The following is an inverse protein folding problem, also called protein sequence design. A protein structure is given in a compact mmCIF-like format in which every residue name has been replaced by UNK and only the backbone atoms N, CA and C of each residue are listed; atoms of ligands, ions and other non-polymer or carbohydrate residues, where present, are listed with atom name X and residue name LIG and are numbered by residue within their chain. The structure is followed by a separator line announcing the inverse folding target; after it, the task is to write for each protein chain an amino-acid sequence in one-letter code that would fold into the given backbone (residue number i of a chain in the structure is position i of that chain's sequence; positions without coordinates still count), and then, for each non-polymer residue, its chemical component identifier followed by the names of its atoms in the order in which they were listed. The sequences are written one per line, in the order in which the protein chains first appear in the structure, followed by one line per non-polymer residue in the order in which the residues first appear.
data_IF_110149752696
#
_entry.id   IF_110149752696
#
_cell.length_a   1.000
_cell.length_b   1.000
_cell.length_c   1.000
_cell.angle_alpha   90.00
_cell.angle_beta   90.00
_cell.angle_gamma   90.00
#
_symmetry.space_group_name_H-M   'P 1'
#
loop_
_entity.id
_entity.type
_entity.pdbx_description
1 polymer ?
#
# COMPACT_ATOMS: atom_id res chain seq x y z
N UNK A 1 6.89 16.02 8.80
CA UNK A 1 6.77 14.96 8.19
C UNK A 1 6.45 13.82 8.92
N UNK A 2 5.29 12.65 8.51
CA UNK A 2 5.47 11.56 9.25
C UNK A 2 5.29 10.22 8.20
N UNK A 3 6.53 9.48 8.44
CA UNK A 3 6.29 8.37 7.69
C UNK A 3 5.43 6.88 8.63
N UNK A 4 4.27 6.24 7.92
CA UNK A 4 3.66 4.88 8.58
C UNK A 4 4.34 3.83 7.98
N UNK A 5 4.59 3.57 9.05
CA UNK A 5 5.82 2.28 8.85
C UNK A 5 5.09 0.44 9.04
N UNK A 6 4.94 0.03 8.19
CA UNK A 6 4.50 -1.12 8.40
C UNK A 6 5.45 -1.85 8.78
N UNK A 7 5.85 -2.65 9.54
CA UNK A 7 7.53 -3.10 9.96
C UNK A 7 7.21 -4.29 9.60
N UNK A 8 7.90 -4.33 8.32
CA UNK A 8 8.80 -5.80 8.17
C UNK A 8 9.90 -5.89 8.49
N UNK A 9 10.50 -5.61 9.46
CA UNK A 9 11.86 -5.74 10.10
C UNK A 9 12.14 -7.30 11.25
N UNK A 10 12.43 -8.18 9.81
CA UNK A 10 13.09 -9.43 10.37
C UNK A 10 13.69 -9.97 9.29
N UNK A 11 15.17 -10.34 9.58
CA UNK A 11 16.04 -10.77 8.33
C UNK A 11 17.42 -10.19 8.03
N UNK A 12 18.11 -9.73 9.19
CA UNK A 12 19.41 -8.85 8.95
C UNK A 12 20.39 -10.10 8.24
N UNK A 13 19.98 -11.15 7.03
CA UNK A 13 20.93 -11.81 7.06
C UNK A 13 20.94 -12.42 5.10
N UNK A 14 20.08 -11.50 4.71
CA UNK A 14 20.80 -11.40 3.27
C UNK A 14 19.84 -10.40 2.56
N UNK A 15 20.75 -9.39 2.49
CA UNK A 15 20.82 -7.96 2.11
C UNK A 15 19.52 -7.15 1.80
N UNK A 16 18.82 -7.53 3.09
CA UNK A 16 17.70 -6.57 3.66
C UNK A 16 18.07 -4.69 3.51
N UNK A 17 18.52 -4.02 2.39
CA UNK A 17 17.95 -2.35 2.78
C UNK A 17 16.73 -2.43 3.67
N UNK A 18 17.02 -2.17 4.51
CA UNK A 18 16.03 -1.35 5.67
C UNK A 18 14.49 -1.09 4.63
N UNK A 19 13.90 -1.47 4.56
CA UNK A 19 12.38 -1.11 3.61
C UNK A 19 12.54 0.73 3.11
N UNK A 20 12.81 1.64 3.94
CA UNK A 20 12.82 2.76 4.17
C UNK A 20 14.06 2.86 3.99
N UNK A 21 15.63 2.80 4.33
CA UNK A 21 16.30 3.34 4.00
C UNK A 21 16.71 4.52 3.11
N UNK A 22 16.15 3.87 1.84
CA UNK A 22 17.00 5.21 0.99
C UNK A 22 15.56 6.06 1.11
N UNK A 23 14.07 5.89 1.03
CA UNK A 23 14.33 7.43 1.37
C UNK A 23 14.32 8.29 2.11
N UNK A 24 14.50 7.48 3.54
CA UNK A 24 14.73 8.06 4.28
C UNK A 24 16.35 9.11 4.22
N UNK A 25 17.37 8.64 3.62
CA UNK A 25 18.36 9.03 2.90
C UNK A 25 18.09 10.12 2.25
N UNK A 26 17.15 10.21 1.49
CA UNK A 26 16.77 10.92 0.16
C UNK A 26 15.77 11.94 0.96
N UNK A 27 15.41 11.58 2.03
CA UNK A 27 14.85 13.38 2.75
C UNK A 27 15.90 14.02 3.75
N UNK A 28 17.18 12.93 3.94
CA UNK A 28 18.73 13.73 4.98
C UNK A 28 18.81 14.33 3.87
N UNK A 29 19.29 14.04 3.13
CA UNK A 29 20.08 14.63 2.00
C UNK A 29 19.05 16.03 1.52
N UNK A 30 17.56 16.08 1.07
CA UNK A 30 16.68 17.47 0.91
C UNK A 30 17.16 17.67 2.43
N UNK A 31 17.51 17.72 3.56
CA UNK A 31 17.47 18.17 4.87
C UNK A 31 16.63 18.17 5.72
N UNK A 32 15.87 17.41 5.89
CA UNK A 32 14.97 16.69 6.78
C UNK A 32 15.73 16.05 7.61
N UNK A 33 15.77 16.24 8.91
CA UNK A 33 16.11 15.35 9.83
C UNK A 33 15.21 14.43 11.25
N UNK A 34 15.75 12.94 11.48
CA UNK A 34 15.28 12.42 11.91
C UNK A 34 14.89 12.80 13.25
N UNK A 35 13.05 12.82 14.19
CA UNK A 35 12.92 13.25 15.47
C UNK A 35 12.60 15.05 15.62
N UNK A 36 13.07 15.51 14.37
CA UNK A 36 12.84 16.95 14.53
C UNK A 36 11.79 17.85 13.25
N UNK A 37 12.38 17.22 12.33
CA UNK A 37 11.45 17.05 10.94
C UNK A 37 10.89 16.11 10.00
N UNK A 38 11.31 14.65 10.65
CA UNK A 38 10.69 13.69 10.26
C UNK A 38 10.57 12.71 11.39
N UNK A 39 9.29 11.80 11.49
CA UNK A 39 9.26 10.79 12.01
C UNK A 39 8.71 9.93 11.65
N UNK A 40 8.75 8.36 12.49
CA UNK A 40 8.09 7.49 11.61
C UNK A 40 7.23 6.86 13.04
N UNK A 41 6.11 6.39 12.62
CA UNK A 41 4.90 5.25 12.61
C UNK A 41 5.00 4.20 13.00
N UNK A 42 6.21 3.06 13.33
CA UNK A 42 5.73 2.11 13.88
C UNK A 42 4.27 1.04 14.53
N UNK A 43 4.22 0.62 14.43
CA UNK A 43 2.75 0.27 14.46
C UNK A 43 2.76 -1.93 14.55
N UNK A 44 1.73 -2.75 15.67
CA UNK A 44 2.03 -4.19 15.86
C UNK A 44 0.28 -4.01 14.16
N UNK A 45 1.55 -4.01 12.77
CA UNK A 45 0.93 -4.76 11.71
C UNK A 45 -0.07 -5.82 12.07
N UNK A 46 -0.11 -6.80 12.89
CA UNK A 46 -1.29 -7.79 13.19
C UNK A 46 -2.12 -7.40 13.47
N UNK A 47 -2.84 -6.29 13.80
CA UNK A 47 -4.02 -6.15 14.89
C UNK A 47 -4.89 -5.25 13.64
N UNK A 48 -5.84 -5.18 13.78
CA UNK A 48 -7.80 -4.06 13.69
C UNK A 48 -6.49 -2.91 13.79
N UNK A 49 -6.74 -2.04 12.42
CA UNK A 49 -6.29 -0.56 12.20
C UNK A 49 -7.14 0.20 13.14
N UNK A 50 -8.60 0.47 13.70
CA UNK A 50 -9.48 0.55 14.13
C UNK A 50 -9.06 0.80 15.65
N UNK A 51 -8.40 -0.01 16.08
CA UNK A 51 -7.80 -0.10 18.09
C UNK A 51 -7.33 0.67 18.51
N UNK A 52 -7.75 1.03 19.17
CA UNK A 52 -7.01 2.34 20.08
C UNK A 52 -5.61 2.15 20.65
N UNK A 53 -4.97 1.26 20.45
CA UNK A 53 -3.79 0.59 20.68
C UNK A 53 -3.29 1.22 19.49
N UNK A 54 -3.35 1.45 18.06
CA UNK A 54 -2.64 2.25 16.46
C UNK A 54 -3.23 3.75 17.01
N UNK A 55 -4.75 3.62 16.60
CA UNK A 55 -5.30 4.98 16.50
C UNK A 55 -4.53 5.99 17.45
N UNK A 56 -4.69 6.12 18.75
CA UNK A 56 -4.00 7.15 19.54
C UNK A 56 -2.59 7.18 19.49
N UNK A 57 -1.81 6.40 19.34
CA UNK A 57 -0.43 6.82 18.97
C UNK A 57 -0.13 7.28 17.74
N UNK A 58 -1.07 7.13 17.02
CA UNK A 58 -0.42 7.66 15.98
C UNK A 58 -1.10 8.92 15.38
N UNK A 59 -2.47 9.43 16.40
CA UNK A 59 -2.89 10.80 16.53
C UNK A 59 -1.78 11.90 17.34
N UNK A 60 -1.45 11.06 18.42
CA UNK A 60 -0.45 11.75 19.39
C UNK A 60 0.85 11.72 19.01
N UNK A 61 1.63 11.05 17.91
CA UNK A 61 2.90 11.32 16.83
C UNK A 61 2.53 12.72 15.69
N UNK A 62 0.71 12.61 15.36
CA UNK A 62 0.93 13.83 14.60
C UNK A 62 1.27 15.04 15.60
N UNK A 63 0.25 14.94 16.32
CA UNK A 63 -0.20 16.24 17.28
C UNK A 63 1.41 16.65 17.79
N UNK A 64 2.24 16.00 17.91
CA UNK A 64 3.47 16.59 18.66
C UNK A 64 4.46 16.76 17.20
N UNK A 65 4.20 16.38 15.82
CA UNK A 65 4.74 16.75 14.83
C UNK A 65 4.34 18.16 14.39
N UNK A 66 3.11 18.27 14.50
CA UNK A 66 2.41 19.53 14.13
C UNK A 66 3.16 20.68 14.94
N UNK A 67 2.80 20.38 16.46
CA UNK A 67 3.68 21.75 17.86
C UNK A 67 4.97 21.73 17.24
N UNK A 68 5.65 20.45 17.08
CA UNK A 68 6.93 20.81 16.35
C UNK A 68 7.25 21.68 15.21
N UNK A 69 6.55 21.72 14.48
CA UNK A 69 6.80 22.32 12.66
C UNK A 69 6.08 23.78 13.22
N UNK A 70 6.00 24.47 14.48
CA UNK A 70 5.47 25.36 15.29
C UNK A 70 3.67 25.87 14.65
N UNK A 71 2.60 24.72 14.85
CA UNK A 71 1.61 24.38 14.25
C UNK A 71 1.28 24.68 13.02
N UNK A 72 2.48 24.15 11.88
CA UNK A 72 2.00 24.27 10.86
C UNK A 72 1.81 22.37 10.20
N UNK A 73 0.50 22.81 9.29
CA UNK A 73 -0.26 21.32 8.74
C UNK A 73 1.16 20.87 8.56
N UNK A 74 1.68 19.30 8.59
CA UNK A 74 2.40 18.48 8.31
C UNK A 74 2.02 17.31 6.95
N UNK A 75 2.80 17.12 6.44
CA UNK A 75 3.00 15.58 4.97
C UNK A 75 2.83 14.55 6.09
N UNK A 76 2.10 13.49 5.23
CA UNK A 76 1.89 12.19 5.55
C UNK A 76 2.63 11.21 4.38
N UNK A 77 3.36 10.44 5.04
CA UNK A 77 3.72 9.37 3.53
C UNK A 77 3.30 8.17 4.55
N UNK A 78 2.87 7.11 3.81
CA UNK A 78 2.54 6.06 4.07
C UNK A 78 2.53 4.74 3.01
N UNK A 79 2.96 3.51 3.24
CA UNK A 79 3.42 2.70 2.47
C UNK A 79 2.42 1.36 2.49
N UNK A 80 1.95 0.52 1.53
CA UNK A 80 1.76 -0.81 1.39
C UNK A 80 -0.03 -0.19 2.80
N UNK A 81 0.06 -1.49 3.92
CA UNK A 81 -0.62 -1.34 4.66
C UNK A 81 -0.75 -0.26 5.43
N UNK A 82 0.13 0.50 5.58
CA UNK A 82 0.42 2.09 6.25
C UNK A 82 -1.00 2.94 5.87
N UNK A 83 -1.26 3.20 4.49
CA UNK A 83 -2.27 3.70 3.63
C UNK A 83 -3.39 3.41 4.40
N UNK A 84 -3.73 2.06 4.54
CA UNK A 84 -5.19 1.30 5.79
C UNK A 84 -5.32 2.30 6.56
N UNK A 85 -4.18 1.95 7.70
CA UNK A 85 -3.98 2.69 8.84
C UNK A 85 -4.30 4.36 8.78
N UNK A 86 -3.75 4.67 7.85
CA UNK A 86 -3.57 6.67 7.49
C UNK A 86 -5.53 6.23 7.30
N UNK A 87 -5.74 5.75 6.44
CA UNK A 87 -7.37 5.86 5.93
C UNK A 87 -8.26 5.96 6.90
N UNK A 88 -8.22 4.72 8.24
CA UNK A 88 -8.82 4.44 9.27
C UNK A 88 -9.02 5.42 10.22
N UNK A 89 -7.64 6.05 9.99
CA UNK A 89 -7.68 7.56 11.02
C UNK A 89 -8.18 8.92 10.16
N UNK A 90 -8.64 8.81 8.66
CA UNK A 90 -9.09 9.98 8.69
C UNK A 90 -11.02 9.89 8.51
N UNK A 91 -11.15 8.32 8.63
CA UNK A 91 -12.44 7.72 8.55
C UNK A 91 -13.17 8.38 10.02
N UNK A 92 -12.42 7.70 11.16
CA UNK A 92 -12.07 7.79 12.39
C UNK A 92 -12.60 9.17 12.83
N UNK A 93 -11.48 10.19 12.69
CA UNK A 93 -11.27 11.50 13.13
C UNK A 93 -11.19 12.75 12.02
N UNK A 94 -12.20 12.87 11.02
CA UNK A 94 -12.11 13.53 9.77
C UNK A 94 -10.90 15.06 9.95
N UNK A 95 -11.89 15.66 11.38
CA UNK A 95 -11.42 16.59 11.83
C UNK A 95 -10.51 17.24 12.07
N UNK A 96 -9.72 16.30 12.95
CA UNK A 96 -8.70 16.08 13.45
C UNK A 96 -7.46 16.23 12.17
N UNK A 97 -7.79 15.06 11.21
CA UNK A 97 -6.39 15.21 10.03
C UNK A 97 -6.52 16.51 9.69
N UNK A 98 -8.34 17.37 8.94
CA UNK A 98 -8.25 18.08 8.57
C UNK A 98 -7.34 19.65 9.48
N UNK A 99 -7.43 19.63 10.57
CA UNK A 99 -6.56 20.55 11.17
C UNK A 99 -5.37 19.91 11.47
N UNK A 100 -4.57 18.68 11.25
CA UNK A 100 -3.00 18.59 11.39
C UNK A 100 -2.53 18.61 10.25
N UNK A 101 -2.66 17.96 9.23
CA UNK A 101 -2.50 17.55 8.11
C UNK A 101 -2.69 18.49 6.93
N UNK A 102 -1.60 18.36 6.04
CA UNK A 102 -1.36 19.40 4.64
C UNK A 102 -1.56 18.63 3.38
N UNK A 103 -0.93 16.88 3.49
CA UNK A 103 -1.22 16.77 2.27
C UNK A 103 -0.25 14.87 2.91
N UNK A 104 -1.08 13.87 2.06
CA UNK A 104 -0.94 12.39 1.90
C UNK A 104 -0.49 12.08 1.03
N UNK A 105 0.36 11.56 1.09
CA UNK A 105 1.36 10.49 -0.27
C UNK A 105 1.15 9.54 0.39
N UNK A 106 0.57 8.57 -0.77
CA UNK A 106 0.28 7.07 -0.28
C UNK A 106 1.31 6.07 -1.99
N UNK A 107 2.12 5.23 -1.13
CA UNK A 107 2.85 4.36 -1.96
C UNK A 107 2.24 3.14 -1.80
N UNK A 108 1.65 2.06 -3.07
CA UNK A 108 1.43 1.04 -3.19
C UNK A 108 0.26 0.41 -2.21
N UNK A 109 0.03 1.70 -1.69
CA UNK A 109 -1.30 1.18 -0.56
C UNK A 109 -2.42 0.52 -1.17
N UNK A 110 -2.66 -0.68 -0.77
CA UNK A 110 -3.93 -1.50 -1.00
C UNK A 110 -5.75 -0.88 -0.82
N UNK A 111 -5.96 0.05 -1.43
CA UNK A 111 -7.01 0.78 -0.93
C UNK A 111 -8.37 0.14 -1.02
N UNK A 112 -8.32 -1.05 -1.99
CA UNK A 112 -9.60 -2.03 -2.29
C UNK A 112 -9.16 -2.98 -2.23
N UNK A 113 -7.94 -3.55 -1.16
CA UNK A 113 -7.50 -4.95 -0.89
C UNK A 113 -6.80 -5.42 -1.55
N UNK A 114 -6.10 -6.86 -1.82
CA UNK A 114 -4.86 -7.29 -2.83
C UNK A 114 -5.43 -9.26 -2.37
N UNK A 115 -5.49 -9.13 -3.82
CA UNK A 115 -5.55 -10.75 -4.45
C UNK A 115 -5.01 -11.61 -3.55
N UNK A 116 -3.17 -11.47 -3.28
CA UNK A 116 -1.86 -11.65 -2.86
C UNK A 116 -2.59 -12.09 -1.79
N UNK A 117 -2.79 -11.73 -0.66
CA UNK A 117 -3.42 -11.51 0.51
C UNK A 117 -4.26 -13.21 0.93
N UNK A 118 -5.20 -13.21 -0.42
CA UNK A 118 -6.45 -14.01 -0.20
C UNK A 118 -5.49 -15.26 -0.51
N UNK A 119 -4.75 -15.36 -1.97
CA UNK A 119 -4.18 -16.41 -2.26
C UNK A 119 -3.16 -17.02 -0.85
N UNK A 120 -2.49 -15.96 -0.34
CA UNK A 120 -2.01 -16.36 1.02
C UNK A 120 -2.60 -17.52 2.01
N UNK A 121 -3.84 -16.80 2.59
CA UNK A 121 -4.81 -17.66 3.24
C UNK A 121 -5.09 -18.59 2.90
N UNK A 122 -5.44 -19.25 0.88
CA UNK A 122 -6.25 -20.33 0.70
C UNK A 122 -4.76 -21.11 0.43
N UNK A 123 -3.76 -21.01 0.19
CA UNK A 123 -2.88 -21.65 -0.89
C UNK A 123 -1.35 -21.87 0.29
N UNK A 124 -1.45 -20.46 0.83
CA UNK A 124 0.59 -19.89 1.46
C UNK A 124 0.52 -19.29 0.73
N UNK A 125 1.55 -18.19 0.90
CA UNK A 125 2.29 -17.40 0.10
C UNK A 125 3.41 -16.88 1.12
N UNK A 126 4.28 -16.40 0.85
CA UNK A 126 5.84 -16.06 1.67
C UNK A 126 6.38 -14.90 1.15
N UNK A 127 5.99 -14.13 0.19
CA UNK A 127 5.74 -13.29 -0.57
C UNK A 127 7.75 -13.34 -1.60
N UNK A 128 7.66 -14.20 -1.94
CA UNK A 128 8.90 -14.88 -2.45
C UNK A 128 10.27 -15.02 -1.78
N UNK A 129 9.94 -14.94 -0.53
CA UNK A 129 11.13 -15.40 -0.19
C UNK A 129 11.26 -16.83 -0.11
N UNK A 130 12.56 -16.52 0.60
CA UNK A 130 13.18 -18.17 0.59
C UNK A 130 12.63 -19.09 2.16
N UNK A 131 11.72 -20.54 1.44
CA UNK A 131 10.92 -20.81 2.13
C UNK A 131 11.30 -21.49 3.80
N UNK A 132 13.23 -21.60 4.30
CA UNK A 132 13.88 -21.88 4.91
C UNK A 132 13.83 -20.74 5.79
N UNK A 133 13.21 -19.27 5.23
CA UNK A 133 13.41 -18.09 6.11
C UNK A 133 12.10 -17.88 6.61
N UNK A 134 10.94 -18.37 5.73
CA UNK A 134 9.61 -17.95 6.03
C UNK A 134 8.69 -19.33 5.09
N UNK A 135 8.68 -20.05 5.85
CA UNK A 135 7.44 -21.13 5.36
C UNK A 135 5.85 -20.24 4.95
N UNK A 136 5.48 -20.59 3.63
CA UNK A 136 4.51 -20.60 3.09
C UNK A 136 3.20 -20.96 4.23
N UNK A 137 3.50 -22.17 4.28
CA UNK A 137 2.06 -22.68 5.57
C UNK A 137 2.28 -22.05 6.96
N UNK A 138 3.32 -21.56 7.59
CA UNK A 138 3.33 -21.05 8.62
C UNK A 138 2.84 -19.78 8.05
N UNK A 139 3.31 -18.94 7.08
CA UNK A 139 2.73 -17.28 7.06
C UNK A 139 1.11 -17.62 7.17
N UNK A 140 0.53 -18.75 5.92
CA UNK A 140 -0.62 -18.80 5.74
C UNK A 140 -1.81 -19.15 7.53
N UNK A 141 -1.13 -20.07 8.26
CA UNK A 141 -1.76 -19.95 9.66
C UNK A 141 -1.63 -18.55 10.03
N UNK A 142 -0.96 -17.61 9.68
CA UNK A 142 -0.47 -16.27 11.04
C UNK A 142 -1.14 -15.65 9.66
N UNK A 143 -1.62 -15.29 8.51
CA UNK A 143 -3.00 -15.14 7.69
C UNK A 143 -4.12 -15.19 8.18
N UNK A 144 -4.40 -16.70 8.71
CA UNK A 144 -5.43 -16.43 9.26
C UNK A 144 -6.09 -16.30 10.36
N UNK A 145 -5.24 -16.22 11.07
CA UNK A 145 -5.49 -15.39 12.31
C UNK A 145 -5.28 -14.20 12.59
N UNK A 146 -4.44 -12.94 11.86
CA UNK A 146 -4.59 -12.04 12.43
C UNK A 146 -5.53 -11.14 11.64
N UNK A 147 -6.37 -10.15 12.57
CA UNK A 147 -7.87 -9.57 11.95
C UNK A 147 -7.56 -8.56 11.03
N UNK A 148 -5.94 -8.30 10.35
CA UNK A 148 -5.47 -7.24 9.38
C UNK A 148 -5.94 -7.83 8.06
N UNK A 149 -5.76 -9.28 7.84
CA UNK A 149 -5.99 -10.41 6.78
C UNK A 149 -7.52 -9.90 5.96
N UNK A 150 -8.28 -10.04 6.87
CA UNK A 150 -9.52 -9.38 6.49
C UNK A 150 -9.76 -7.46 6.04
N UNK A 151 -8.97 -6.87 6.43
CA UNK A 151 -8.75 -5.65 5.52
C UNK A 151 -8.18 -5.69 4.42
N UNK A 152 -7.95 -7.10 4.02
CA UNK A 152 -7.22 -6.94 2.45
C UNK A 152 -8.48 -8.11 1.37
N UNK A 153 -9.57 -8.03 2.09
CA UNK A 153 -10.56 -8.51 1.04
C UNK A 153 -11.13 -7.75 0.31
N UNK A 154 -10.72 -7.88 -1.02
CA UNK A 154 -11.87 -6.65 -2.02
C UNK A 154 -13.01 -6.78 -2.23
N UNK A 155 -13.74 -5.01 -1.85
CA UNK A 155 -15.05 -5.12 -2.09
C UNK A 155 -15.74 -5.82 -2.67
N UNK A 156 -17.22 -5.66 -2.83
CA UNK A 156 -17.76 -6.61 -3.46
C UNK A 156 -18.20 -6.33 -4.73
N UNK A 157 -17.62 -4.95 -4.76
CA UNK A 157 -17.40 -3.90 -6.28
C UNK A 157 -16.17 -3.70 -6.44
N UNK A 158 -14.99 -4.36 -6.12
CA UNK A 158 -13.46 -4.06 -6.51
C UNK A 158 -13.91 -4.77 -8.19
N UNK A 159 -13.36 -3.51 -9.23
CA UNK A 159 -13.29 -3.72 -10.53
C UNK A 159 -12.29 -4.81 -10.51
N UNK A 160 -11.94 -6.19 -10.99
CA UNK A 160 -10.95 -6.92 -11.49
C UNK A 160 -10.28 -6.12 -13.02
N UNK A 161 -10.47 -5.14 -13.34
CA UNK A 161 -9.91 -3.77 -14.20
C UNK A 161 -8.47 -3.76 -13.79
N UNK A 162 -7.61 -4.45 -14.66
CA UNK A 162 -6.49 -3.63 -14.56
C UNK A 162 -6.13 -1.92 -14.61
N UNK A 163 -7.50 -1.44 -14.37
CA UNK A 163 -7.27 0.09 -14.83
C UNK A 163 -6.42 1.11 -13.17
N UNK A 164 -5.78 1.67 -13.37
CA UNK A 164 -4.95 2.46 -12.92
C UNK A 164 -5.52 4.28 -13.12
N UNK A 165 -6.31 5.04 -12.15
CA UNK A 165 -6.64 5.92 -12.47
C UNK A 165 -6.27 6.97 -11.53
N UNK A 166 -5.31 8.19 -12.27
CA UNK A 166 -4.96 9.19 -11.39
C UNK A 166 -5.43 10.43 -11.90
N UNK A 167 -5.65 10.56 -10.47
CA UNK A 167 -6.12 12.55 -10.48
C UNK A 167 -4.80 13.01 -9.59
N UNK A 168 -4.81 14.19 -10.20
CA UNK A 168 -4.26 15.47 -10.16
C UNK A 168 -5.04 16.31 -8.73
N UNK A 169 -4.30 16.78 -8.02
CA UNK A 169 -4.85 18.01 -7.09
C UNK A 169 -5.83 18.78 -7.57
N UNK A 170 -5.35 19.91 -9.05
CA UNK A 170 -6.12 20.41 -9.80
C UNK A 170 -6.76 20.15 -10.84
N UNK A 171 -7.10 18.65 -10.68
CA UNK A 171 -7.32 18.21 -12.21
C UNK A 171 -8.93 17.12 -11.23
N UNK A 172 -10.48 17.73 -11.42
CA UNK A 172 -11.54 17.34 -11.25
C UNK A 172 -11.73 15.81 -11.72
N UNK A 173 -11.13 15.67 -13.40
CA UNK A 173 -11.11 14.50 -13.67
C UNK A 173 -9.85 13.40 -13.62
N UNK A 174 -10.54 12.27 -13.65
CA UNK A 174 -9.35 11.21 -13.29
C UNK A 174 -9.18 10.47 -14.73
N UNK A 175 -7.73 10.72 -15.07
CA UNK A 175 -7.14 9.59 -16.31
C UNK A 175 -6.88 8.61 -15.92
N UNK A 176 -7.15 7.51 -15.94
CA UNK A 176 -7.35 6.38 -16.22
C UNK A 176 -6.42 5.93 -17.60
N UNK A 177 -5.51 4.33 -16.99
CA UNK A 177 -4.80 4.04 -17.47
C UNK A 177 -4.93 2.59 -17.93
N UNK A 178 -4.44 1.55 -18.55
CA UNK A 178 -4.46 0.08 -18.80
C UNK A 178 -5.40 -0.41 -19.98
N UNK A 179 -5.19 -1.48 -20.56
CA UNK A 179 -5.63 -1.96 -21.65
C UNK A 179 -7.15 -2.90 -21.26
N UNK A 180 -8.09 -2.56 -21.42
CA UNK A 180 -9.49 -3.65 -21.98
C UNK A 180 -8.75 -4.76 -23.35
N UNK A 181 -9.14 -5.81 -22.66
CA UNK A 181 -8.74 -6.44 -24.37
C UNK A 181 -9.77 -6.69 -25.20
N UNK A 182 -11.03 -6.09 -25.11
CA UNK A 182 -12.27 -5.82 -25.79
C UNK A 182 -13.01 -4.51 -25.13
N UNK A 183 -12.91 -3.23 -25.79
CA UNK A 183 -14.12 -1.88 -25.37
C UNK A 183 -15.52 -2.35 -25.92
N UNK A 184 -16.04 -3.78 -26.47
CA UNK A 184 -17.37 -4.04 -26.81
C UNK A 184 -18.26 -4.60 -25.81
N UNK A 185 -17.48 -5.29 -24.66
CA UNK A 185 -18.26 -5.82 -23.92
C UNK A 185 -18.21 -6.07 -21.94
N UNK A 186 -19.33 -6.10 -21.44
CA UNK A 186 -19.16 -6.09 -19.90
C UNK A 186 -18.33 -7.61 -19.79
N UNK A 187 -17.17 -8.14 -19.37
CA UNK A 187 -16.79 -9.39 -18.94
C UNK A 187 -16.38 -9.36 -17.60
N UNK A 188 -16.80 -9.75 -16.53
CA UNK A 188 -16.37 -10.39 -15.79
C UNK A 188 -15.62 -11.51 -16.04
N UNK A 189 -14.26 -12.15 -15.97
CA UNK A 189 -13.84 -13.11 -15.49
C UNK A 189 -12.15 -12.80 -15.61
N UNK A 190 -11.86 -13.92 -14.79
CA UNK A 190 -10.35 -13.93 -14.34
C UNK A 190 -9.54 -15.03 -15.24
N UNK A 191 -8.55 -14.76 -16.20
CA UNK A 191 -7.39 -15.60 -16.54
C UNK A 191 -6.43 -15.97 -15.49
N UNK A 192 -7.05 -17.00 -14.30
CA UNK A 192 -6.40 -17.78 -13.92
C UNK A 192 -6.06 -19.36 -14.65
N UNK A 193 -5.29 -18.85 -16.09
CA UNK A 193 -5.22 -20.45 -17.05
C UNK A 193 -3.86 -20.01 -17.33
N UNK A 194 -3.81 -20.77 -17.29
CA UNK A 194 -2.12 -21.24 -17.55
C UNK A 194 -1.12 -21.67 -17.93
N UNK A 195 0.08 -21.10 -17.73
CA UNK A 195 1.43 -20.79 -18.56
C UNK A 195 2.12 -21.77 -19.37
N UNK A 196 2.22 -22.02 -20.44
CA UNK A 196 3.22 -22.08 -21.02
C UNK A 196 2.99 -22.00 -22.53
N UNK A 197 2.18 -22.69 -23.66
CA UNK A 197 1.91 -22.75 -24.93
C UNK A 197 1.23 -20.97 -25.39
N UNK A 198 0.87 -20.05 -24.43
CA UNK A 198 0.65 -19.03 -26.04
C UNK A 198 1.16 -17.76 -25.58
N UNK A 199 2.19 -17.53 -24.91
CA UNK A 199 3.19 -16.38 -24.70
C UNK A 199 3.71 -15.84 -26.35
N UNK A 200 3.86 -16.86 -26.91
CA UNK A 200 4.76 -16.38 -28.02
C UNK A 200 3.89 -15.92 -29.23
N UNK A 201 2.50 -16.08 -29.11
CA UNK A 201 1.66 -15.52 -30.16
C UNK A 201 1.48 -13.93 -29.86
N UNK A 202 1.14 -13.91 -28.47
CA UNK A 202 0.59 -12.94 -28.10
C UNK A 202 1.83 -10.91 -28.06
N UNK A 203 2.93 -11.67 -28.41
CA UNK A 203 3.88 -10.82 -28.42
C UNK A 203 4.09 -10.23 -29.83
N UNK A 204 3.98 -11.03 -30.75
CA UNK A 204 3.75 -10.28 -32.05
C UNK A 204 2.51 -9.97 -32.57
N UNK A 205 1.74 -9.89 -32.06
CA UNK A 205 0.20 -8.82 -32.40
C UNK A 205 0.53 -7.38 -31.54
N UNK A 206 1.06 -7.19 -30.86
CA UNK A 206 1.56 -5.96 -30.10
C UNK A 206 2.91 -5.45 -30.94
N UNK A 207 2.81 -6.36 -31.72
CA UNK A 207 4.02 -4.73 -32.62
C UNK A 207 3.66 -4.38 -33.90
N UNK A 208 2.58 -5.14 -34.16
CA UNK A 208 2.37 -4.65 -35.54
C UNK A 208 1.04 -3.12 -35.59
N UNK A 209 0.46 -2.82 -34.37
CA UNK A 209 -0.23 -1.84 -34.50
C UNK A 209 0.31 -0.48 -33.71
N UNK A 210 1.22 0.29 -34.02
CA UNK A 210 1.50 1.49 -33.94
C UNK A 210 0.18 2.34 -33.95
N UNK A 211 -0.41 3.23 -33.36
CA UNK A 211 -1.68 3.76 -33.15
C UNK A 211 -1.18 4.95 -32.06
N UNK A 212 -1.18 5.97 -32.76
CA UNK A 212 -1.18 7.41 -32.48
C UNK A 212 -2.26 7.51 -31.67
N UNK A 213 -2.37 8.17 -30.52
CA UNK A 213 -3.04 9.48 -30.06
C UNK A 213 -2.48 10.03 -28.44
#
# INVERSE_FOLDING_TARGET
MIIILDLKELITLFHSRAEFHDIIQLFKSNGYKPGETMWGYPYDWRQDFSLPCIMDPLKDRIEAAFKSCGNQKIDIISHSQGGLVFRTLVALHPEFVGAHVKRWITIGSPFQGSPVIMCGMLFGYNFGMPSILVSPQIFQKVLRVAPLSFWYFPPKNFPYSPKVGIKFEKQDQITWYGCHINDKEPCWDYDCIDTNEQRTNYLQSCQQEGIQY
#
